data_IF_101186020689
#
_entry.id   IF_101186020689
#
_cell.length_a   1.000
_cell.length_b   1.000
_cell.length_c   1.000
_cell.angle_alpha   90.00
_cell.angle_beta   90.00
_cell.angle_gamma   90.00
#
_symmetry.space_group_name_H-M   'P 1'
#
loop_
_entity.id
_entity.type
_entity.pdbx_description
1 polymer ?
#
# COMPACT_ATOMS: atom_id res chain seq x y z
N UNK A 1 30.57 -14.81 -43.90
CA UNK A 1 28.97 -14.92 -43.51
C UNK A 1 29.29 -14.54 -41.67
N UNK A 2 30.01 -15.37 -41.08
CA UNK A 2 30.25 -15.34 -39.45
C UNK A 2 30.66 -13.56 -39.30
N UNK A 3 32.00 -13.85 -40.46
CA UNK A 3 32.67 -12.20 -39.92
C UNK A 3 31.82 -10.56 -40.28
N UNK A 4 30.81 -10.97 -40.73
CA UNK A 4 29.87 -10.12 -41.07
C UNK A 4 28.93 -9.68 -39.96
N UNK A 5 28.88 -10.98 -39.48
CA UNK A 5 27.51 -11.00 -38.66
C UNK A 5 28.24 -10.39 -37.04
N UNK A 6 29.77 -10.66 -37.02
CA UNK A 6 30.83 -10.44 -35.88
C UNK A 6 30.82 -8.59 -35.85
N UNK A 7 31.05 -8.31 -37.15
CA UNK A 7 31.12 -6.75 -37.27
C UNK A 7 30.11 -5.96 -36.85
N UNK A 8 28.57 -6.10 -37.78
CA UNK A 8 27.47 -5.50 -37.13
C UNK A 8 27.24 -5.79 -35.95
N UNK A 9 27.35 -7.03 -35.03
CA UNK A 9 27.14 -7.37 -33.58
C UNK A 9 28.16 -6.00 -33.08
N UNK A 10 29.41 -6.02 -33.71
CA UNK A 10 30.19 -5.24 -32.44
C UNK A 10 29.63 -3.72 -32.94
N UNK A 11 29.22 -3.00 -34.01
CA UNK A 11 29.03 -1.90 -34.32
C UNK A 11 27.95 -1.58 -33.54
N UNK A 12 26.73 -2.65 -33.11
CA UNK A 12 25.55 -2.12 -32.35
C UNK A 12 25.71 -2.43 -31.29
N UNK A 13 26.53 -3.04 -30.95
CA UNK A 13 27.25 -3.11 -29.11
C UNK A 13 27.56 -1.10 -28.91
N UNK A 14 28.74 -0.94 -30.08
CA UNK A 14 29.31 0.54 -30.04
C UNK A 14 28.23 1.50 -29.87
N UNK A 15 27.38 1.24 -31.21
CA UNK A 15 26.14 1.94 -31.18
C UNK A 15 25.46 2.01 -29.78
N UNK A 16 24.95 1.11 -29.06
CA UNK A 16 24.59 0.81 -27.96
C UNK A 16 25.07 1.55 -26.42
N UNK A 17 26.22 0.97 -26.59
CA UNK A 17 27.35 1.92 -25.28
C UNK A 17 27.62 3.35 -25.46
N UNK A 18 27.82 3.74 -26.68
CA UNK A 18 27.95 5.02 -27.37
C UNK A 18 26.91 6.23 -26.67
N UNK A 19 25.76 5.46 -26.28
CA UNK A 19 24.05 6.48 -26.30
C UNK A 19 23.97 6.43 -24.73
N UNK A 20 24.82 5.60 -23.34
CA UNK A 20 24.95 5.12 -22.43
C UNK A 20 25.86 6.26 -21.64
N UNK A 21 27.08 6.68 -22.57
CA UNK A 21 28.53 7.47 -21.12
C UNK A 21 28.44 8.40 -21.22
N UNK A 22 27.44 9.33 -21.18
CA UNK A 22 27.63 10.66 -21.28
C UNK A 22 27.60 11.20 -19.83
N UNK A 23 27.66 10.53 -18.94
CA UNK A 23 27.72 11.07 -17.57
C UNK A 23 29.05 11.19 -16.76
N UNK A 24 29.10 12.66 -16.80
CA UNK A 24 30.66 13.06 -16.27
C UNK A 24 31.05 12.62 -14.82
N UNK A 25 29.95 11.55 -14.16
CA UNK A 25 30.49 11.09 -12.82
C UNK A 25 30.69 9.19 -13.37
N UNK A 26 30.83 9.05 -14.22
CA UNK A 26 31.29 7.16 -14.67
C UNK A 26 31.41 6.74 -14.39
N UNK A 27 32.98 7.65 -13.89
CA UNK A 27 34.25 6.58 -13.31
C UNK A 27 34.05 7.00 -11.91
N UNK A 28 33.30 7.81 -11.27
CA UNK A 28 33.41 7.70 -10.25
C UNK A 28 32.17 7.39 -9.32
N UNK A 29 31.11 6.94 -10.12
CA UNK A 29 30.26 6.46 -9.45
C UNK A 29 30.19 5.04 -8.44
N UNK A 30 30.87 3.85 -9.13
CA UNK A 30 31.14 2.84 -8.72
C UNK A 30 31.75 2.69 -7.12
N UNK A 31 32.66 3.57 -7.17
CA UNK A 31 33.89 3.70 -6.11
C UNK A 31 32.73 4.49 -4.98
N UNK A 32 32.14 5.48 -5.02
CA UNK A 32 31.02 6.16 -4.45
C UNK A 32 29.71 5.30 -4.07
N UNK A 33 29.12 4.20 -4.92
CA UNK A 33 28.31 3.15 -4.45
C UNK A 33 29.20 2.27 -3.08
N UNK A 34 30.17 1.69 -3.74
CA UNK A 34 31.15 1.00 -2.75
C UNK A 34 31.43 1.25 -1.70
N UNK A 35 30.94 2.36 -1.15
CA UNK A 35 31.30 3.19 0.35
C UNK A 35 30.28 3.55 0.51
N UNK A 36 29.21 3.27 0.14
CA UNK A 36 27.71 3.82 0.70
C UNK A 36 27.31 4.83 0.16
N UNK A 37 26.68 5.78 0.09
CA UNK A 37 26.50 6.99 -0.45
C UNK A 37 26.33 8.07 0.77
N UNK A 38 25.53 7.94 1.93
CA UNK A 38 25.66 7.53 3.26
C UNK A 38 26.71 8.30 3.62
N UNK A 39 27.78 7.33 3.77
CA UNK A 39 29.25 7.52 4.12
C UNK A 39 30.33 8.63 3.10
N UNK A 40 29.89 9.06 2.32
CA UNK A 40 30.10 10.35 1.58
C UNK A 40 29.94 11.85 1.95
N UNK A 41 31.15 12.27 2.22
CA UNK A 41 31.21 14.02 2.36
C UNK A 41 30.49 14.62 0.88
N UNK A 42 29.62 14.91 0.64
CA UNK A 42 29.60 16.18 -0.63
C UNK A 42 29.04 17.43 -0.22
N UNK A 43 29.93 17.65 0.70
CA UNK A 43 29.86 19.04 1.09
C UNK A 43 30.63 20.30 0.68
N UNK A 44 31.67 19.69 0.02
CA UNK A 44 32.47 20.36 -1.25
C UNK A 44 31.56 20.39 -2.77
N UNK A 45 30.50 19.95 -3.15
CA UNK A 45 29.76 20.57 -3.96
C UNK A 45 28.59 21.33 -3.65
N UNK A 46 28.16 22.31 -4.91
CA UNK A 46 27.50 22.93 -5.33
C UNK A 46 25.98 22.30 -5.35
N UNK A 47 25.17 22.10 -4.51
CA UNK A 47 23.41 21.58 -4.53
C UNK A 47 23.15 20.73 -6.35
N UNK A 48 23.18 21.43 -7.00
CA UNK A 48 23.04 21.19 -8.30
C UNK A 48 23.76 20.11 -9.15
N UNK A 49 25.19 20.31 -8.37
CA UNK A 49 26.12 19.46 -8.84
C UNK A 49 25.82 17.59 -7.92
N UNK A 50 25.78 18.06 -6.67
CA UNK A 50 25.29 16.61 -5.87
C UNK A 50 24.13 16.02 -6.35
N UNK A 51 23.19 17.43 -7.02
CA UNK A 51 22.08 15.98 -7.08
C UNK A 51 22.37 15.30 -9.11
N UNK A 52 22.74 16.49 -9.52
CA UNK A 52 23.44 15.50 -10.30
C UNK A 52 24.15 14.28 -10.17
N UNK A 53 25.08 14.18 -9.59
CA UNK A 53 26.09 13.08 -8.81
C UNK A 53 25.02 11.54 -8.15
N UNK A 54 23.95 12.64 -7.92
CA UNK A 54 23.16 11.12 -6.90
C UNK A 54 22.31 10.44 -7.35
N UNK A 55 21.49 11.74 -8.86
CA UNK A 55 20.68 10.81 -9.71
C UNK A 55 21.40 9.80 -10.72
N UNK A 56 22.39 10.25 -10.86
CA UNK A 56 23.64 9.15 -11.80
C UNK A 56 24.01 8.54 -11.07
N UNK A 57 24.04 8.41 -9.75
CA UNK A 57 24.45 6.92 -9.02
C UNK A 57 22.86 6.18 -8.56
N UNK A 58 22.10 6.87 -8.78
CA UNK A 58 20.45 6.37 -8.84
C UNK A 58 20.39 5.62 -10.01
N UNK A 59 20.84 6.16 -11.55
CA UNK A 59 20.67 5.38 -12.74
C UNK A 59 21.66 3.78 -12.62
N UNK A 60 22.76 4.21 -12.10
CA UNK A 60 23.67 2.98 -11.62
C UNK A 60 22.68 1.66 -10.81
N UNK A 61 22.46 2.06 -9.89
CA UNK A 61 21.35 1.44 -9.08
C UNK A 61 20.54 0.89 -9.93
N UNK A 62 19.82 1.71 -10.42
CA UNK A 62 18.56 0.86 -11.23
C UNK A 62 19.15 -0.49 -12.64
N UNK A 63 20.40 0.33 -12.96
CA UNK A 63 21.50 -0.89 -14.23
C UNK A 63 21.58 -1.91 -13.28
N UNK A 64 21.69 -2.06 -12.15
CA UNK A 64 22.14 -3.11 -11.22
C UNK A 64 21.22 -3.99 -10.63
N UNK A 65 19.76 -3.44 -10.78
CA UNK A 65 18.56 -3.96 -10.33
C UNK A 65 18.28 -3.48 -8.71
N UNK A 66 19.01 -2.78 -8.74
CA UNK A 66 19.16 -2.34 -7.13
C UNK A 66 17.79 -1.24 -6.66
N UNK A 67 16.77 -1.65 -7.33
CA UNK A 67 15.64 -0.51 -7.32
C UNK A 67 15.12 0.03 -5.66
N UNK A 68 15.57 -0.81 -4.95
CA UNK A 68 14.90 -0.07 -3.63
C UNK A 68 16.24 1.01 -3.02
N UNK A 69 17.91 0.93 -3.51
CA UNK A 69 18.50 1.91 -3.29
C UNK A 69 18.10 2.84 -4.23
N UNK A 70 17.82 2.91 -5.62
CA UNK A 70 17.78 3.57 -6.66
C UNK A 70 16.44 4.59 -6.22
N UNK A 71 15.45 4.14 -5.74
CA UNK A 71 14.25 4.96 -5.47
C UNK A 71 14.64 5.78 -4.00
N UNK A 72 15.50 5.13 -3.34
CA UNK A 72 15.99 6.09 -2.05
C UNK A 72 16.54 7.62 -2.49
N UNK A 73 17.37 7.16 -3.78
CA UNK A 73 18.54 8.33 -3.84
C UNK A 73 17.57 9.13 -4.70
N UNK A 74 16.28 8.53 -5.60
CA UNK A 74 15.77 9.84 -6.43
C UNK A 74 15.12 10.49 -5.70
N UNK A 75 14.27 10.01 -4.05
CA UNK A 75 13.40 10.50 -3.39
C UNK A 75 14.51 11.35 -2.88
N UNK A 76 16.03 11.36 -2.33
CA UNK A 76 16.65 12.34 -1.98
C UNK A 76 16.84 13.72 -2.44
N UNK A 77 16.93 13.48 -3.61
CA UNK A 77 17.48 14.34 -4.81
C UNK A 77 16.06 15.13 -5.33
N UNK A 78 14.89 14.67 -4.78
CA UNK A 78 13.42 15.34 -5.07
C UNK A 78 13.52 15.00 -6.79
N UNK A 79 13.62 13.53 -7.59
CA UNK A 79 13.67 13.50 -9.20
C UNK A 79 11.99 12.88 -9.37
N UNK A 80 11.28 13.69 -9.40
CA UNK A 80 10.16 13.02 -9.48
C UNK A 80 9.96 12.34 -10.59
N UNK A 81 10.97 12.97 -12.11
CA UNK A 81 10.43 12.16 -13.49
C UNK A 81 10.47 10.58 -13.40
N UNK A 82 11.90 10.60 -12.73
CA UNK A 82 12.36 9.10 -12.51
C UNK A 82 11.33 8.02 -11.99
N UNK A 83 11.18 8.81 -10.45
CA UNK A 83 9.93 8.32 -9.83
C UNK A 83 8.60 7.85 -10.66
N UNK A 84 8.67 8.48 -11.15
CA UNK A 84 7.17 8.59 -12.21
C UNK A 84 7.25 7.49 -13.35
N UNK A 85 8.52 7.61 -13.94
CA UNK A 85 9.08 6.57 -14.69
C UNK A 85 9.00 5.06 -14.52
N UNK A 86 9.61 4.99 -13.51
CA UNK A 86 9.94 3.28 -12.29
C UNK A 86 8.11 3.20 -12.03
N UNK A 87 7.30 3.94 -11.69
CA UNK A 87 6.08 3.89 -11.46
C UNK A 87 5.53 3.43 -13.25
N UNK A 88 5.75 3.82 -13.67
CA UNK A 88 5.33 3.61 -15.30
C UNK A 88 5.46 2.55 -15.98
N UNK A 89 6.76 2.16 -15.79
CA UNK A 89 7.60 0.70 -15.78
C UNK A 89 7.19 -0.30 -14.85
N UNK A 90 6.74 -0.32 -13.70
CA UNK A 90 5.84 -1.25 -12.79
C UNK A 90 4.26 -1.55 -13.41
N UNK A 91 3.35 -0.44 -13.86
CA UNK A 91 2.84 -0.52 -14.34
C UNK A 91 2.53 -1.66 -15.16
N UNK A 92 3.27 -1.69 -16.32
CA UNK A 92 3.56 -2.33 -17.39
C UNK A 92 4.00 -3.39 -17.52
N UNK A 93 4.37 -3.82 -15.66
CA UNK A 93 4.86 -5.17 -15.40
C UNK A 93 3.52 -5.74 -14.78
N UNK A 94 2.26 -5.32 -14.46
CA UNK A 94 1.18 -5.37 -13.04
C UNK A 94 1.59 -5.25 -12.36
N UNK A 95 2.81 -4.59 -11.54
CA UNK A 95 3.55 -4.48 -10.27
C UNK A 95 2.33 -3.14 -9.55
N UNK A 96 1.34 -3.23 -9.69
CA UNK A 96 0.39 -2.15 -9.28
C UNK A 96 1.00 -1.43 -7.93
N UNK A 97 1.00 -2.07 -6.44
CA UNK A 97 1.21 -1.83 -5.58
C UNK A 97 2.69 -0.73 -5.56
N UNK A 98 4.24 -1.71 -6.08
CA UNK A 98 5.13 -1.00 -6.07
C UNK A 98 4.92 0.44 -7.34
N UNK A 99 3.89 0.39 -8.16
CA UNK A 99 3.26 1.29 -8.77
C UNK A 99 2.94 2.85 -8.21
N UNK A 100 2.25 2.11 -7.42
CA UNK A 100 1.62 3.06 -6.55
C UNK A 100 2.12 3.82 -5.39
N UNK A 101 3.46 3.36 -5.07
CA UNK A 101 4.31 3.39 -4.05
C UNK A 101 5.28 4.30 -4.58
N UNK A 102 5.92 4.15 -6.00
CA UNK A 102 6.60 5.12 -6.57
C UNK A 102 6.02 6.70 -7.07
N UNK A 103 4.77 6.55 -7.19
CA UNK A 103 4.20 7.73 -7.68
C UNK A 103 3.53 8.51 -6.75
N UNK A 104 3.31 7.48 -5.47
CA UNK A 104 3.10 8.65 -3.87
C UNK A 104 4.31 9.16 -3.54
N UNK A 105 5.28 8.64 -3.70
CA UNK A 105 6.71 9.61 -3.24
C UNK A 105 7.26 10.13 -4.84
N UNK A 106 6.48 10.42 -5.60
CA UNK A 106 6.59 11.32 -6.94
C UNK A 106 5.57 12.48 -6.37
N UNK A 107 4.44 12.20 -5.54
CA UNK A 107 3.21 13.00 -5.38
C UNK A 107 2.58 13.41 -6.43
N UNK A 108 2.84 11.93 -7.49
CA UNK A 108 2.10 12.44 -8.84
C UNK A 108 0.59 12.18 -8.45
N UNK A 109 -0.35 13.34 -7.91
CA UNK A 109 -1.72 12.74 -8.30
C UNK A 109 -2.57 11.97 -9.44
N UNK A 110 -2.00 12.41 -10.67
CA UNK A 110 -2.44 12.08 -11.74
C UNK A 110 -2.35 10.55 -11.98
N UNK A 111 -1.02 10.31 -11.89
CA UNK A 111 -0.32 8.82 -12.16
C UNK A 111 -1.40 8.33 -11.28
N UNK A 112 -1.75 8.38 -9.65
CA UNK A 112 -2.29 7.61 -8.77
C UNK A 112 -3.56 7.30 -9.12
N UNK A 113 -4.42 8.12 -9.51
CA UNK A 113 -5.54 8.53 -10.18
C UNK A 113 -5.57 7.54 -10.85
N UNK A 114 -4.98 7.39 -12.34
CA UNK A 114 -5.15 6.19 -13.27
C UNK A 114 -4.85 5.08 -13.01
N UNK A 115 -3.38 4.87 -12.18
CA UNK A 115 -3.35 3.40 -11.44
C UNK A 115 -4.37 3.04 -10.70
N UNK A 116 -5.23 3.68 -9.81
CA UNK A 116 -6.28 3.33 -9.48
C UNK A 116 -7.74 3.04 -9.94
N UNK A 117 -8.12 3.44 -10.68
CA UNK A 117 -8.59 3.16 -11.84
C UNK A 117 -8.74 2.18 -12.83
N UNK A 118 -7.04 2.13 -12.97
CA UNK A 118 -6.83 0.87 -13.77
C UNK A 118 -6.66 -0.81 -12.79
N UNK A 119 -6.72 -0.36 -11.26
CA UNK A 119 -6.32 -1.47 -10.65
C UNK A 119 -7.90 -2.06 -10.63
N UNK A 120 -8.84 -0.73 -10.29
CA UNK A 120 -10.16 -1.14 -9.92
C UNK A 120 -10.79 -2.12 -11.12
N UNK A 121 -10.51 -1.38 -12.29
CA UNK A 121 -11.05 -2.10 -13.82
C UNK A 121 -10.62 -3.77 -13.69
N UNK A 122 -9.24 -4.23 -12.95
CA UNK A 122 -8.71 -5.26 -13.10
C UNK A 122 -9.26 -6.17 -12.28
N UNK A 123 -9.88 -5.59 -11.41
CA UNK A 123 -10.07 -5.96 -9.70
C UNK A 123 -8.96 -5.94 -8.36
N UNK A 124 -8.26 -5.50 -8.87
CA UNK A 124 -7.15 -5.00 -7.99
C UNK A 124 -7.72 -4.40 -6.87
N UNK A 125 -8.69 -4.56 -5.98
CA UNK A 125 -9.44 -3.38 -4.94
C UNK A 125 -8.42 -3.24 -3.97
N UNK A 126 -7.42 -3.67 -3.53
CA UNK A 126 -6.47 -3.41 -2.37
C UNK A 126 -5.71 -1.87 -2.93
N UNK A 127 -5.11 -2.27 -3.85
CA UNK A 127 -4.41 -1.31 -5.03
C UNK A 127 -4.94 -0.10 -5.36
N UNK A 128 -6.50 -0.43 -6.14
CA UNK A 128 -7.16 0.57 -6.29
C UNK A 128 -7.58 1.32 -4.91
N UNK A 129 -7.47 1.24 -3.59
CA UNK A 129 -8.20 1.88 -2.13
C UNK A 129 -6.71 2.99 -2.11
N UNK A 130 -5.85 2.06 -1.96
CA UNK A 130 -4.46 2.56 -1.49
C UNK A 130 -4.31 3.96 -2.63
N UNK A 131 -4.14 3.64 -4.16
CA UNK A 131 -4.08 4.79 -4.77
C UNK A 131 -5.04 5.83 -4.77
N UNK A 132 -6.30 5.74 -4.27
CA UNK A 132 -7.13 6.81 -4.26
C UNK A 132 -7.10 7.42 -2.65
N UNK A 133 -6.32 6.77 -2.15
CA UNK A 133 -6.10 7.22 -0.47
C UNK A 133 -4.97 7.80 -0.95
N UNK A 134 -3.98 7.62 -1.26
CA UNK A 134 -3.06 8.54 -1.52
C UNK A 134 -3.06 9.54 -2.37
N UNK A 135 -3.89 9.60 -3.53
CA UNK A 135 -4.09 10.84 -4.14
C UNK A 135 -5.16 11.83 -3.68
N UNK A 136 -5.89 11.33 -2.61
CA UNK A 136 -7.09 12.41 -1.34
C UNK A 136 -7.90 12.34 -2.28
N UNK A 137 -8.23 11.44 -2.87
CA UNK A 137 -9.49 11.68 -3.78
C UNK A 137 -11.00 10.69 -3.15
N UNK A 138 -11.46 11.47 -2.33
CA UNK A 138 -12.69 11.25 -1.30
C UNK A 138 -13.91 10.11 -1.91
N UNK A 139 -14.17 11.24 -3.31
CA UNK A 139 -15.03 10.75 -4.73
C UNK A 139 -14.85 9.40 -5.03
N UNK A 140 -13.89 9.31 -5.59
CA UNK A 140 -13.06 8.14 -6.27
C UNK A 140 -13.44 6.72 -4.99
N UNK A 141 -13.19 7.42 -3.77
CA UNK A 141 -12.81 6.19 -2.71
C UNK A 141 -14.29 5.87 -2.75
N UNK A 142 -15.55 7.04 -2.32
CA UNK A 142 -16.55 6.72 -2.13
C UNK A 142 -17.30 5.80 -2.95
N UNK A 143 -16.88 5.88 -4.62
CA UNK A 143 -17.60 4.94 -5.65
C UNK A 143 -16.73 3.76 -5.37
N UNK A 144 -15.88 3.26 -5.43
CA UNK A 144 -15.06 2.02 -4.48
C UNK A 144 -15.56 1.38 -3.52
N UNK A 145 -16.14 1.93 -2.67
CA UNK A 145 -16.70 1.82 -1.33
C UNK A 145 -18.13 1.29 -2.10
N UNK A 146 -19.43 1.78 -2.43
CA UNK A 146 -20.21 1.72 -2.81
C UNK A 146 -20.32 0.47 -3.88
N UNK A 147 -18.99 0.41 -4.68
CA UNK A 147 -18.57 -1.20 -5.92
C UNK A 147 -18.86 -2.22 -4.60
N UNK A 148 -17.74 -2.00 -4.27
CA UNK A 148 -17.28 -2.99 -3.30
C UNK A 148 -18.38 -3.88 -2.05
N UNK A 149 -19.82 -2.64 -1.92
CA UNK A 149 -20.77 -3.45 -1.56
C UNK A 149 -21.77 -4.08 -2.15
N UNK A 150 -22.23 -3.51 -3.48
CA UNK A 150 -22.25 -4.13 -4.41
C UNK A 150 -22.38 -5.27 -5.14
N UNK A 151 -20.94 -5.23 -4.93
CA UNK A 151 -19.98 -6.68 -5.05
C UNK A 151 -19.66 -7.80 -4.05
N UNK A 152 -20.72 -7.52 -2.54
CA UNK A 152 -20.60 -8.14 -1.41
C UNK A 152 -19.16 -8.32 -0.77
N UNK A 153 -18.25 -7.18 -1.27
CA UNK A 153 -17.04 -7.29 -0.68
C UNK A 153 -16.91 -6.24 0.63
N UNK A 154 -16.95 -6.99 1.42
CA UNK A 154 -17.54 -6.23 3.22
C UNK A 154 -16.16 -5.63 3.69
N UNK A 155 -15.27 -6.22 3.55
CA UNK A 155 -13.86 -5.98 4.23
C UNK A 155 -13.61 -5.09 3.66
N UNK A 156 -13.13 -4.90 1.97
CA UNK A 156 -12.85 -3.30 1.69
C UNK A 156 -13.90 -2.40 1.59
N UNK A 157 -15.08 -2.69 2.00
CA UNK A 157 -16.21 -1.66 1.89
C UNK A 157 -15.70 -0.83 3.30
N UNK A 158 -15.65 -1.69 4.57
CA UNK A 158 -15.18 -0.79 5.66
C UNK A 158 -14.11 -0.35 5.64
N UNK A 159 -13.05 -1.11 5.10
CA UNK A 159 -11.73 -0.24 4.93
C UNK A 159 -12.08 1.09 4.33
N UNK A 160 -12.49 1.12 3.15
CA UNK A 160 -12.99 2.70 2.32
C UNK A 160 -13.64 3.60 3.33
N UNK A 161 -15.00 2.89 3.75
CA UNK A 161 -15.33 4.02 4.87
C UNK A 161 -15.33 4.42 6.44
N UNK A 162 -14.20 3.21 6.80
CA UNK A 162 -13.49 3.70 7.71
C UNK A 162 -12.92 4.88 7.41
N UNK A 163 -11.91 4.95 6.43
CA UNK A 163 -10.63 5.63 6.03
C UNK A 163 -11.75 7.01 5.29
N UNK A 164 -13.02 7.25 5.22
CA UNK A 164 -13.47 8.41 4.97
C UNK A 164 -14.75 8.32 6.01
N UNK A 165 -14.11 8.18 7.31
CA UNK A 165 -14.88 8.48 8.43
C UNK A 165 -16.40 8.81 8.22
N UNK A 166 -17.00 7.57 7.31
CA UNK A 166 -18.55 7.43 6.69
C UNK A 166 -19.55 6.58 7.88
N UNK A 167 -19.68 7.01 9.36
CA UNK A 167 -20.33 6.43 10.41
C UNK A 167 -21.96 5.92 9.59
N UNK A 168 -22.28 6.61 9.10
CA UNK A 168 -23.42 6.21 8.23
C UNK A 168 -23.33 4.94 7.92
N UNK A 169 -22.38 4.87 6.53
CA UNK A 169 -22.48 3.75 6.05
C UNK A 169 -22.26 2.28 6.59
N UNK A 170 -20.95 3.00 7.31
CA UNK A 170 -20.32 1.53 8.42
C UNK A 170 -21.32 1.06 8.78
N UNK A 171 -22.15 1.82 9.61
CA UNK A 171 -23.70 1.27 10.59
C UNK A 171 -24.55 0.80 8.86
N UNK A 172 -24.98 1.16 8.50
CA UNK A 172 -25.68 0.45 7.35
C UNK A 172 -25.16 -1.13 7.38
N UNK A 173 -23.91 -1.09 7.24
CA UNK A 173 -23.11 -2.16 6.90
C UNK A 173 -23.07 -3.28 7.77
N UNK A 174 -23.23 -2.32 9.30
CA UNK A 174 -22.88 -3.41 10.39
C UNK A 174 -24.52 -4.24 10.00
N UNK A 175 -25.53 -3.51 9.96
CA UNK A 175 -27.50 -3.97 10.37
C UNK A 175 -26.97 -4.94 8.96
N UNK A 176 -26.52 -4.92 7.32
CA UNK A 176 -26.77 -6.08 6.71
C UNK A 176 -26.01 -7.48 6.81
N UNK A 177 -24.54 -7.20 7.60
CA UNK A 177 -23.99 -8.45 8.11
C UNK A 177 -24.28 -9.01 9.37
N UNK A 178 -25.21 -7.99 10.43
CA UNK A 178 -25.92 -8.74 11.34
C UNK A 178 -26.90 -9.41 11.01
N UNK A 179 -27.87 -9.20 9.90
CA UNK A 179 -28.99 -9.80 9.48
C UNK A 179 -28.41 -10.98 8.54
N UNK A 180 -27.59 -11.57 8.13
CA UNK A 180 -26.52 -11.72 7.21
C UNK A 180 -25.66 -13.68 8.31
N UNK A 181 -26.07 -12.89 9.24
CA UNK A 181 -25.08 -13.39 10.86
C UNK A 181 -23.60 -13.25 10.44
N UNK A 182 -23.49 -12.45 9.69
CA UNK A 182 -21.88 -12.05 9.78
C UNK A 182 -20.99 -11.11 10.59
N UNK A 183 -21.84 -12.03 11.95
CA UNK A 183 -21.32 -11.40 13.54
C UNK A 183 -19.61 -10.53 13.24
N UNK A 184 -18.79 -10.85 12.45
CA UNK A 184 -17.45 -10.44 12.45
C UNK A 184 -17.66 -9.31 11.97
N UNK A 185 -17.57 -9.09 10.66
CA UNK A 185 -17.70 -7.91 9.91
C UNK A 185 -19.52 -7.07 10.62
N UNK A 186 -19.78 -7.45 10.92
CA UNK A 186 -20.80 -6.67 11.67
C UNK A 186 -20.00 -5.83 12.86
N UNK A 187 -19.31 -6.79 13.95
CA UNK A 187 -18.68 -6.16 14.92
C UNK A 187 -17.36 -5.10 14.77
N UNK A 188 -17.08 -5.45 13.51
CA UNK A 188 -15.94 -4.57 12.97
C UNK A 188 -16.64 -3.07 12.41
N UNK A 189 -17.55 -3.34 11.76
CA UNK A 189 -18.20 -2.23 11.18
C UNK A 189 -19.06 -1.27 12.29
N UNK A 190 -19.74 -1.71 13.25
CA UNK A 190 -20.34 -0.93 14.49
C UNK A 190 -19.05 -0.49 15.36
N UNK A 191 -17.40 -1.55 15.44
CA UNK A 191 -16.74 -0.58 16.30
C UNK A 191 -16.11 0.60 15.50
N UNK A 192 -16.22 0.51 14.66
CA UNK A 192 -15.60 1.91 13.60
C UNK A 192 -17.32 2.80 13.28
N UNK A 193 -17.91 2.43 13.40
CA UNK A 193 -19.41 3.19 13.55
C UNK A 193 -19.25 3.57 14.83
N UNK A 194 -18.82 3.56 15.92
CA UNK A 194 -19.01 3.85 17.47
C UNK A 194 -20.35 3.28 17.69
N UNK A 195 -20.96 2.84 17.75
CA UNK A 195 -22.41 2.11 18.10
C UNK A 195 -22.20 0.82 19.03
N UNK A 196 -22.21 1.27 20.61
CA UNK A 196 -21.90 0.54 21.56
C UNK A 196 -22.77 -0.32 21.58
N UNK A 197 -24.03 0.19 21.48
CA UNK A 197 -25.40 -0.55 21.65
C UNK A 197 -25.66 -1.92 20.36
N UNK A 198 -25.26 -1.42 19.71
CA UNK A 198 -25.33 -2.97 18.50
C UNK A 198 -23.94 -4.07 18.87
N UNK A 199 -22.71 -3.48 19.26
CA UNK A 199 -21.57 -4.29 19.48
C UNK A 199 -22.50 -5.24 20.54
N UNK A 200 -22.54 -4.42 21.59
CA UNK A 200 -23.17 -5.22 22.67
C UNK A 200 -23.94 -6.40 22.20
N UNK A 201 -25.17 -6.38 21.32
CA UNK A 201 -25.76 -7.26 20.37
C UNK A 201 -25.04 -8.16 19.50
N UNK A 202 -24.07 -7.90 19.47
CA UNK A 202 -23.21 -9.18 18.62
C UNK A 202 -22.27 -9.37 19.35
N UNK A 203 -22.06 -9.07 21.06
CA UNK A 203 -21.34 -9.70 21.38
C UNK A 203 -22.18 -11.09 22.06
N UNK A 204 -23.63 -10.62 22.76
CA UNK A 204 -25.02 -11.38 22.81
C UNK A 204 -25.02 -12.41 21.92
N UNK A 205 -24.57 -12.26 20.42
CA UNK A 205 -25.05 -13.22 19.48
C UNK A 205 -23.42 -14.22 19.56
N UNK A 206 -22.18 -13.92 19.99
CA UNK A 206 -21.03 -14.81 19.68
C UNK A 206 -21.42 -15.67 20.78
N UNK A 207 -22.19 -14.77 22.36
CA UNK A 207 -21.92 -15.29 23.41
C UNK A 207 -22.95 -17.37 22.79
N UNK A 208 -24.15 -16.87 22.56
CA UNK A 208 -25.29 -17.93 22.07
C UNK A 208 -24.88 -19.03 21.34
N UNK A 209 -23.50 -18.82 20.25
CA UNK A 209 -22.96 -19.38 19.41
C UNK A 209 -21.34 -20.16 20.05
N UNK A 210 -21.06 -19.86 21.15
CA UNK A 210 -20.14 -20.29 22.04
C UNK A 210 -18.62 -19.90 21.55
N UNK A 211 -18.96 -18.70 20.72
CA UNK A 211 -17.76 -17.64 20.32
C UNK A 211 -16.75 -17.02 21.29
N UNK A 212 -16.40 -17.24 22.64
CA UNK A 212 -16.46 -16.23 23.99
C UNK A 212 -15.33 -15.49 23.68
N UNK A 213 -14.02 -15.87 22.83
CA UNK A 213 -13.04 -14.63 22.55
C UNK A 213 -14.06 -13.72 21.83
N UNK A 214 -14.31 -13.49 20.92
CA UNK A 214 -15.46 -13.20 20.25
C UNK A 214 -16.29 -12.01 20.94
N UNK A 215 -16.86 -12.64 21.48
CA UNK A 215 -18.26 -11.99 22.53
C UNK A 215 -17.34 -11.39 23.86
N UNK A 216 -15.80 -11.44 24.07
CA UNK A 216 -15.62 -10.53 24.59
C UNK A 216 -14.60 -9.65 24.29
N UNK A 217 -14.44 -9.92 23.14
CA UNK A 217 -13.52 -8.15 22.26
C UNK A 217 -14.71 -7.38 22.00
N UNK A 218 -16.00 -8.06 21.47
CA UNK A 218 -17.08 -6.77 21.06
C UNK A 218 -17.83 -6.13 22.28
N UNK A 219 -17.95 -7.15 23.51
CA UNK A 219 -18.02 -6.21 24.61
C UNK A 219 -16.82 -4.90 25.74
N UNK A 220 -16.06 -5.51 24.96
CA UNK A 220 -14.78 -4.82 25.46
C UNK A 220 -15.08 -3.73 24.84
N UNK A 221 -14.70 -3.80 23.43
CA UNK A 221 -15.19 -2.30 22.27
C UNK A 221 -16.51 -1.79 22.54
N UNK A 222 -17.55 -2.53 22.94
CA UNK A 222 -18.70 -1.81 23.27
C UNK A 222 -18.65 -1.04 25.14
N UNK A 223 -17.57 -1.17 26.10
CA UNK A 223 -17.00 -0.80 27.04
C UNK A 223 -18.11 -1.19 28.31
N UNK A 224 -18.62 -2.49 28.31
CA UNK A 224 -19.32 -3.39 28.91
C UNK A 224 -18.83 -4.02 29.81
N UNK A 225 -18.40 -3.65 30.85
CA UNK A 225 -17.80 -3.92 31.81
C UNK A 225 -18.19 -5.23 32.52
N UNK A 226 -19.88 -4.92 32.78
CA UNK A 226 -20.38 -5.93 33.39
C UNK A 226 -20.21 -7.56 32.44
N UNK A 227 -20.13 -7.13 31.60
CA UNK A 227 -20.10 -8.41 30.49
C UNK A 227 -18.85 -9.49 30.46
N UNK A 228 -18.03 -7.82 30.37
CA UNK A 228 -16.57 -8.37 30.21
C UNK A 228 -16.07 -9.11 31.53
N UNK A 229 -16.49 -8.82 32.61
CA UNK A 229 -16.15 -9.57 33.85
C UNK A 229 -16.67 -10.94 34.21
N UNK A 230 -18.18 -10.92 33.77
CA UNK A 230 -18.41 -11.94 33.97
C UNK A 230 -17.87 -13.16 32.97
N UNK A 231 -17.73 -12.82 31.28
CA UNK A 231 -16.77 -13.87 30.87
C UNK A 231 -15.07 -13.92 31.64
N UNK A 232 -14.72 -13.20 32.09
CA UNK A 232 -13.45 -13.48 32.80
C UNK A 232 -13.57 -14.34 33.95
N UNK A 233 -14.72 -13.91 34.82
CA UNK A 233 -14.80 -14.89 35.99
C UNK A 233 -14.91 -16.11 35.77
N UNK A 234 -16.26 -16.77 34.79
CA UNK A 234 -16.51 -17.73 34.28
C UNK A 234 -15.99 -18.86 33.22
N UNK A 235 -14.82 -18.12 32.81
CA UNK A 235 -14.23 -18.99 31.21
C UNK A 235 -12.92 -18.46 31.01
N UNK A 236 -12.33 -17.79 32.20
CA UNK A 236 -10.67 -17.71 31.85
C UNK A 236 -9.72 -18.78 32.18
N UNK A 237 -10.44 -19.82 33.06
CA UNK A 237 -9.73 -21.27 32.54
C UNK A 237 -9.50 -22.15 31.38
N UNK A 238 -10.79 -21.65 30.77
CA UNK A 238 -10.64 -22.82 29.52
C UNK A 238 -9.78 -22.14 28.36
N UNK A 239 -9.15 -23.19 27.24
CA UNK A 239 -8.39 -22.51 26.21
C UNK A 239 -9.84 -22.05 25.05
N UNK A 240 -10.65 -21.60 25.22
CA UNK A 240 -11.65 -20.99 24.80
C UNK A 240 -11.57 -19.61 24.51
N UNK A 241 -11.12 -18.40 25.50
CA UNK A 241 -10.92 -17.19 25.53
C UNK A 241 -9.65 -17.12 24.16
N UNK A 242 -8.67 -17.72 24.15
CA UNK A 242 -7.32 -17.60 23.07
C UNK A 242 -7.55 -18.15 21.73
N UNK A 243 -8.85 -18.71 21.14
CA UNK A 243 -9.34 -18.72 19.73
C UNK A 243 -10.01 -18.00 19.41
N UNK A 244 -9.44 -16.69 18.59
CA UNK A 244 -10.12 -15.48 17.56
C UNK A 244 -10.21 -16.09 16.82
N UNK A 245 -11.42 -15.83 15.90
CA UNK A 245 -11.47 -16.33 14.69
C UNK A 245 -11.76 -14.28 14.24
N UNK A 246 -10.62 -14.46 13.33
CA UNK A 246 -10.49 -13.16 12.70
C UNK A 246 -10.77 -13.59 11.12
#
# INVERSE_FOLDING_TARGET
>A
MVDYIKRDVSKMVEEYSAKTDDNPFSKIIPALMKKGLENVNLSMFSDDKKKELLNAAAEEYLKRNQLVDAIRVFKMTGNRVRLISIGDDHVKLGLFGAAIEAYKLAEDKEKLLKAGEKCLDEGHLAEAIAAFKAAGDQDKLNKVGDYCLEKGKLEFAIEVFSALDNKAKLLSIGEKCFSQKDYIHAARAYELGEDLEKLNRVGEEFMKIGLLANALRAYQAAKNEMMVQFIKENFAEKDLITRVYV
#
